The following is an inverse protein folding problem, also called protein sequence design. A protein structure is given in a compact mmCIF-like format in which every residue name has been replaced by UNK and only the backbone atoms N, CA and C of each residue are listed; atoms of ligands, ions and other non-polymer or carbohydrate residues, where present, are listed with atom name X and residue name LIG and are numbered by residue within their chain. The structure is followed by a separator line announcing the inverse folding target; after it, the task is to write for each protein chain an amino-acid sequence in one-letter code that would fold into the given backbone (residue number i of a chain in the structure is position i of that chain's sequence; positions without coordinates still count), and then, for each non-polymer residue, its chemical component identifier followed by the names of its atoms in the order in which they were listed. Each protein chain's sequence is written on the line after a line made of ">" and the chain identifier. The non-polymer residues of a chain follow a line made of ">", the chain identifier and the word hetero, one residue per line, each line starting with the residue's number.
data_IF_914752969133
#
_entry.id   IF_914752969133
#
_cell.length_a   1.000
_cell.length_b   1.000
_cell.length_c   1.000
_cell.angle_alpha   90.00
_cell.angle_beta   90.00
_cell.angle_gamma   90.00
#
_symmetry.space_group_name_H-M   'P 1'
#
loop_
_entity.id
_entity.type
_entity.pdbx_description
1 polymer ?
#
# COMPACT_ATOMS: atom_id res chain seq x y z
N UNK A 1 5.66 14.80 10.67
CA UNK A 1 5.98 13.61 9.53
C UNK A 1 5.02 12.72 9.24
N UNK A 2 4.17 12.68 8.46
CA UNK A 2 3.26 11.67 7.82
C UNK A 2 3.85 10.55 7.88
N UNK A 3 3.94 9.36 8.65
CA UNK A 3 4.97 7.80 8.18
C UNK A 3 3.94 7.20 6.71
N UNK A 4 4.86 6.79 5.95
CA UNK A 4 4.38 6.45 4.40
C UNK A 4 4.48 5.10 4.42
N UNK A 5 3.41 4.59 4.04
CA UNK A 5 3.98 2.89 3.05
C UNK A 5 3.52 2.43 1.74
N UNK A 6 4.06 1.71 1.23
CA UNK A 6 4.39 1.74 0.16
C UNK A 6 3.62 -0.10 -0.52
N UNK A 7 2.10 0.36 -1.05
CA UNK A 7 1.60 -1.29 -1.25
C UNK A 7 1.27 -0.94 -2.70
N UNK A 8 0.70 -2.14 -2.86
CA UNK A 8 0.23 -2.77 -4.22
C UNK A 8 -1.03 -3.55 -3.70
N UNK A 9 -2.01 -3.21 -4.65
CA UNK A 9 -3.20 -4.39 -4.84
C UNK A 9 -2.53 -5.36 -5.29
N UNK A 10 -3.15 -6.37 -4.59
CA UNK A 10 -3.75 -7.95 -5.04
C UNK A 10 -3.87 -8.45 -6.68
N UNK A 11 -3.26 -9.52 -7.02
CA UNK A 11 -3.66 -8.98 -8.29
C UNK A 11 -4.82 -9.56 -8.82
N UNK A 12 -5.48 -8.94 -9.30
CA UNK A 12 -6.79 -8.23 -10.21
C UNK A 12 -7.58 -7.82 -9.27
N UNK A 13 -7.08 -7.15 -8.48
CA UNK A 13 -8.08 -6.78 -7.15
C UNK A 13 -7.70 -4.59 -7.40
N UNK A 14 -9.23 -3.92 -7.11
CA UNK A 14 -8.69 -2.62 -6.92
C UNK A 14 -8.88 -2.09 -5.97
N UNK A 15 -8.55 -1.25 -5.15
CA UNK A 15 -8.67 -0.81 -3.54
C UNK A 15 -8.71 0.21 -3.67
N UNK A 16 -9.63 1.39 -3.44
CA UNK A 16 -10.03 2.48 -2.86
C UNK A 16 -8.85 3.13 -2.56
N UNK A 17 -8.46 4.30 -2.75
CA UNK A 17 -7.96 5.32 -2.08
C UNK A 17 -9.05 5.57 -1.15
N UNK A 18 -8.46 6.10 0.46
CA UNK A 18 -8.83 6.55 1.74
C UNK A 18 -9.63 8.46 1.10
N UNK A 19 -11.24 8.19 1.42
CA UNK A 19 -11.32 9.77 0.89
C UNK A 19 -11.58 9.74 -0.24
N UNK A 20 -10.80 8.89 -1.46
CA UNK A 20 -11.20 9.42 -2.99
C UNK A 20 -11.64 7.94 -3.32
N UNK A 21 -12.82 7.50 -3.53
CA UNK A 21 -13.48 6.31 -4.12
C UNK A 21 -13.47 6.14 -5.54
N UNK A 22 -12.72 7.15 -6.34
CA UNK A 22 -12.88 7.32 -7.37
C UNK A 22 -11.45 7.32 -7.64
N UNK A 23 -10.16 7.23 -7.48
CA UNK A 23 -8.93 6.59 -7.39
C UNK A 23 -8.75 5.26 -6.85
N UNK A 24 -8.04 4.44 -7.32
CA UNK A 24 -7.56 3.50 -6.97
C UNK A 24 -6.04 2.89 -7.15
N UNK A 25 -5.82 2.12 -6.25
CA UNK A 25 -4.91 1.27 -6.14
C UNK A 25 -4.84 0.10 -7.04
N UNK A 26 -3.99 -0.33 -7.76
CA UNK A 26 -3.96 -1.43 -8.71
C UNK A 26 -3.11 -2.58 -8.46
N UNK A 27 -3.32 -3.85 -8.98
CA UNK A 27 -2.24 -4.55 -9.33
C UNK A 27 -0.49 -4.29 -9.97
N UNK A 28 -0.92 -3.03 -10.92
CA UNK A 28 0.02 -3.02 -11.61
C UNK A 28 1.17 -2.22 -11.30
N UNK A 29 0.77 -0.99 -10.33
CA UNK A 29 2.27 -0.18 -9.54
C UNK A 29 1.67 0.09 -8.59
N UNK A 30 2.91 0.08 -7.93
CA UNK A 30 2.96 0.26 -6.23
C UNK A 30 2.74 1.90 -5.65
N UNK A 31 2.14 2.31 -5.05
CA UNK A 31 1.95 3.56 -4.67
C UNK A 31 2.82 3.75 -3.44
N UNK A 32 2.76 4.96 -3.03
CA UNK A 32 3.11 5.48 -1.40
C UNK A 32 1.88 6.07 -0.59
N UNK A 33 1.38 5.45 0.30
CA UNK A 33 -0.13 6.32 0.68
C UNK A 33 0.40 6.33 2.84
N UNK A 34 -0.24 7.68 3.06
CA UNK A 34 0.25 7.53 4.43
C UNK A 34 -0.26 5.97 5.15
N UNK A 35 0.44 6.14 6.47
CA UNK A 35 0.55 5.04 7.56
C UNK A 35 -1.15 5.09 8.36
N UNK A 36 -1.80 4.40 7.78
CA UNK A 36 -3.50 4.59 8.16
C UNK A 36 -4.06 3.75 8.40
N UNK A 37 -4.79 3.30 9.66
CA UNK A 37 -6.00 2.35 9.55
C UNK A 37 -6.43 1.71 8.99
N UNK A 38 -7.16 2.86 7.51
CA UNK A 38 -7.82 2.11 6.56
C UNK A 38 -6.63 1.31 5.61
N UNK A 39 -5.18 1.65 5.40
CA UNK A 39 -4.57 0.72 4.09
C UNK A 39 -3.91 -0.40 5.32
N UNK A 40 -3.50 0.00 6.65
CA UNK A 40 -3.07 -1.28 7.28
C UNK A 40 -4.51 -2.27 7.48
N UNK A 41 -5.58 -1.92 7.55
CA UNK A 41 -6.58 -3.12 7.29
C UNK A 41 -6.82 -3.92 6.15
N UNK A 42 -6.38 -3.52 4.58
CA UNK A 42 -6.52 -3.70 3.55
C UNK A 42 -5.36 -4.92 3.85
N UNK A 43 -4.44 -4.09 4.00
CA UNK A 43 -2.80 -5.22 4.21
C UNK A 43 -3.23 -6.19 4.48
N UNK A 44 -3.94 -6.10 6.20
CA UNK A 44 -4.27 -7.85 7.44
C UNK A 44 -5.23 -8.58 6.32
N UNK A 45 -6.35 -8.08 5.44
CA UNK A 45 -7.09 -8.90 4.48
C UNK A 45 -6.69 -9.34 3.36
N UNK A 46 -5.28 -8.52 3.14
CA UNK A 46 -4.55 -9.17 1.80
C UNK A 46 -5.08 -8.70 0.41
N UNK A 47 -5.97 -7.80 0.51
CA UNK A 47 -6.26 -6.88 -0.63
C UNK A 47 -5.34 -5.66 -1.30
N UNK A 48 -4.70 -5.54 -0.17
CA UNK A 48 -3.43 -4.54 -0.49
C UNK A 48 -1.65 -5.75 -0.06
N UNK A 49 -0.91 -5.77 -0.18
CA UNK A 49 0.34 -5.79 -0.34
C UNK A 49 1.22 -4.88 -0.43
N UNK A 50 2.51 -5.13 1.02
CA UNK A 50 3.79 -4.28 1.22
C UNK A 50 4.65 -4.62 -0.30
N UNK A 51 5.21 -3.46 -0.69
CA UNK A 51 6.12 -3.26 -1.77
C UNK A 51 7.06 -2.94 -1.28
N UNK A 52 8.21 -3.58 -0.59
CA UNK A 52 9.25 -3.21 -0.06
C UNK A 52 10.11 -2.85 -1.03
N UNK A 53 10.67 -1.53 -0.71
CA UNK A 53 12.13 -0.73 -1.40
C UNK A 53 13.18 -1.06 -1.12
N UNK A 54 13.51 -2.19 -1.49
CA UNK A 54 14.56 -3.00 -0.45
C UNK A 54 15.99 -1.94 -0.46
N UNK A 55 15.80 -1.33 0.76
CA UNK A 55 17.27 -0.91 1.32
C UNK A 55 17.72 -2.16 1.84
N UNK A 56 18.44 -2.82 1.13
CA UNK A 56 19.74 -3.81 1.15
C UNK A 56 20.85 -2.89 2.12
N UNK A 57 21.19 -2.18 2.95
CA UNK A 57 21.98 -1.27 3.29
C UNK A 57 21.42 -0.62 4.92
N UNK A 58 21.44 -1.91 6.06
CA UNK A 58 21.78 -1.58 7.14
C UNK A 58 21.92 -2.84 7.90
N UNK A 59 22.66 -3.70 7.99
CA UNK A 59 23.14 -4.98 8.85
C UNK A 59 23.99 -4.25 9.83
N UNK A 60 23.39 -4.10 11.06
CA UNK A 60 24.23 -3.97 12.35
C UNK A 60 25.34 -5.16 12.27
#
# INVERSE_FOLDING_TARGET
>A
MTETIKVRAATGLQVPMAGKPHEYITDQEAVEVPNAAYYLRCIHYGDLVIVEDNPKGNKS
#
